data_IF_416067399167
#
_entry.id   IF_416067399167
#
_cell.length_a   1.000
_cell.length_b   1.000
_cell.length_c   1.000
_cell.angle_alpha   90.00
_cell.angle_beta   90.00
_cell.angle_gamma   90.00
#
_symmetry.space_group_name_H-M   'P 1'
#
loop_
_entity.id
_entity.type
_entity.pdbx_description
1 polymer ?
#
# COMPACT_ATOMS: atom_id res chain seq x y z
N UNK A 1 18.59 -7.78 -6.29
CA UNK A 1 17.57 -6.81 -6.39
C UNK A 1 16.49 -6.98 -5.73
N UNK A 2 16.72 -6.20 -4.82
CA UNK A 2 15.18 -5.45 -4.04
C UNK A 2 14.15 -5.76 -4.89
N UNK A 3 13.28 -6.45 -3.65
CA UNK A 3 11.59 -6.39 -4.20
C UNK A 3 11.19 -5.45 -3.27
N UNK A 4 10.05 -4.29 -3.73
CA UNK A 4 9.49 -3.80 -3.00
C UNK A 4 7.51 -4.17 -3.78
N UNK A 5 6.72 -3.84 -2.77
CA UNK A 5 5.31 -4.29 -2.47
C UNK A 5 4.56 -2.91 -2.26
N UNK A 6 3.99 -2.34 -2.80
CA UNK A 6 3.14 -1.22 -2.85
C UNK A 6 1.94 -1.27 -1.94
N UNK A 7 1.35 -0.60 -1.06
CA UNK A 7 0.04 -1.24 -0.50
C UNK A 7 -0.18 0.64 -0.68
N UNK A 8 -2.02 0.40 -0.92
CA UNK A 8 -2.79 1.82 -1.11
C UNK A 8 -3.70 1.56 -1.37
N UNK A 9 -5.10 2.39 -1.29
CA UNK A 9 -6.37 2.96 -1.79
C UNK A 9 -6.34 2.79 -3.10
N UNK A 10 -6.95 2.20 -4.16
CA UNK A 10 -7.79 2.34 -5.15
C UNK A 10 -7.85 3.86 -5.60
N UNK A 11 -7.78 4.54 -5.07
CA UNK A 11 -8.09 5.85 -5.11
C UNK A 11 -6.76 6.78 -5.20
N UNK A 12 -5.87 5.95 -4.75
CA UNK A 12 -4.06 6.30 -5.50
C UNK A 12 -3.91 5.50 -6.63
N UNK A 13 -4.71 4.57 -7.38
CA UNK A 13 -4.01 3.92 -8.57
C UNK A 13 -3.29 4.62 -9.41
N UNK A 14 -3.07 6.36 -9.88
CA UNK A 14 -2.76 6.73 -10.77
C UNK A 14 -1.00 6.98 -10.30
N UNK A 15 -1.37 7.49 -8.76
CA UNK A 15 -0.21 7.72 -8.19
C UNK A 15 0.72 6.84 -8.14
N UNK A 16 0.55 5.96 -7.73
CA UNK A 16 0.64 4.33 -7.09
C UNK A 16 1.33 3.81 -8.48
N UNK A 17 0.71 3.66 -9.65
CA UNK A 17 1.30 3.29 -10.77
C UNK A 17 2.47 4.43 -11.05
N UNK A 18 2.33 5.77 -10.86
CA UNK A 18 3.82 6.54 -11.40
C UNK A 18 4.93 5.72 -10.21
N UNK A 19 4.58 5.76 -9.30
CA UNK A 19 6.03 5.95 -8.41
C UNK A 19 5.76 4.05 -8.82
N UNK A 20 5.65 3.23 -8.77
CA UNK A 20 5.96 1.84 -9.53
C UNK A 20 6.82 1.85 -10.26
N UNK A 21 6.67 2.87 -11.67
CA UNK A 21 7.49 2.95 -12.59
C UNK A 21 8.79 3.77 -12.54
N UNK A 22 9.00 4.70 -10.98
CA UNK A 22 10.39 5.17 -11.36
C UNK A 22 10.76 4.57 -10.07
N UNK A 23 10.37 3.82 -9.39
CA UNK A 23 11.07 2.23 -8.85
C UNK A 23 11.39 0.98 -9.73
N UNK A 24 10.85 0.82 -10.87
CA UNK A 24 11.60 0.05 -11.58
C UNK A 24 12.70 0.64 -12.64
N UNK A 25 12.40 1.94 -13.03
CA UNK A 25 13.75 2.68 -13.62
C UNK A 25 14.61 2.50 -12.37
N UNK A 26 14.51 2.54 -11.33
CA UNK A 26 16.16 2.49 -10.64
C UNK A 26 16.38 0.88 -9.95
N UNK A 27 15.61 0.33 -10.97
CA UNK A 27 16.22 -1.55 -10.68
C UNK A 27 15.28 -2.07 -9.85
N UNK A 28 13.88 -2.00 -9.00
CA UNK A 28 13.84 -2.57 -8.20
C UNK A 28 12.90 -3.54 -8.76
N UNK A 29 12.59 -5.00 -8.48
CA UNK A 29 11.00 -5.52 -8.76
C UNK A 29 10.05 -4.86 -7.71
N UNK A 30 8.81 -4.98 -8.58
CA UNK A 30 7.92 -4.11 -7.97
C UNK A 30 6.03 -4.84 -8.18
N UNK A 31 5.59 -4.98 -6.97
CA UNK A 31 4.22 -5.22 -7.14
C UNK A 31 3.64 -4.29 -6.20
N UNK A 32 2.19 -4.53 -6.92
CA UNK A 32 1.08 -3.48 -7.00
C UNK A 32 -0.21 -4.18 -6.21
N UNK A 33 -1.51 -3.57 -6.19
CA UNK A 33 -2.66 -4.04 -5.37
C UNK A 33 -3.22 -4.67 -6.50
N UNK A 34 -3.99 -5.57 -6.51
CA UNK A 34 -4.79 -6.56 -6.95
C UNK A 34 -5.74 -5.15 -8.01
N UNK A 35 -6.70 -4.50 -6.85
CA UNK A 35 -6.97 -3.42 -7.58
C UNK A 35 -6.80 -2.08 -8.75
N UNK A 36 -5.89 -2.17 -8.10
CA UNK A 36 -5.21 -0.99 -9.08
C UNK A 36 -4.20 -1.41 -10.13
N UNK A 37 -4.26 -3.22 -10.49
CA UNK A 37 -3.35 -3.59 -11.63
C UNK A 37 -5.42 -3.48 -12.56
N UNK A 38 -5.95 -3.69 -11.93
CA UNK A 38 -7.71 -3.92 -12.40
C UNK A 38 -7.59 -2.70 -13.04
N UNK A 39 -7.25 -0.88 -12.23
CA UNK A 39 -7.83 -0.15 -12.77
C UNK A 39 -6.50 0.47 -14.24
N UNK A 40 -5.24 0.09 -13.90
CA UNK A 40 -4.60 -0.54 -15.52
C UNK A 40 -5.08 -1.13 -16.54
N UNK A 41 -5.38 -2.18 -16.24
CA UNK A 41 -5.78 -3.10 -17.43
C UNK A 41 -7.64 -2.34 -17.93
N UNK A 42 -8.12 -2.24 -17.04
CA UNK A 42 -9.64 -1.70 -17.40
C UNK A 42 -9.94 -0.45 -16.96
N UNK A 43 -9.51 0.95 -17.00
CA UNK A 43 -10.01 1.72 -16.04
C UNK A 43 -10.82 2.28 -15.30
N UNK A 44 -11.10 2.93 -14.17
CA UNK A 44 -11.18 2.99 -13.01
C UNK A 44 -12.98 2.67 -13.07
N UNK A 45 -13.34 1.60 -12.44
CA UNK A 45 -14.65 1.50 -11.76
C UNK A 45 -14.92 1.27 -10.40
N UNK A 46 -15.96 2.25 -10.15
CA UNK A 46 -16.91 2.31 -8.81
C UNK A 46 -17.24 1.53 -8.32
N UNK A 47 -17.15 0.76 -6.87
CA UNK A 47 -17.53 -1.01 -6.45
C UNK A 47 -18.23 -0.31 -5.41
N UNK A 48 -19.37 -1.07 -4.90
CA UNK A 48 -20.03 -0.81 -4.06
C UNK A 48 -19.39 -1.56 -2.36
N UNK A 49 -19.41 -1.48 -1.06
CA UNK A 49 -18.65 -1.91 0.18
C UNK A 49 -18.88 -3.02 0.09
N UNK A 50 -20.36 -3.54 -0.26
CA UNK A 50 -20.77 -4.61 -0.18
C UNK A 50 -20.18 -5.46 -1.41
N UNK A 51 -20.05 -5.23 -2.56
CA UNK A 51 -19.19 -6.08 -3.45
C UNK A 51 -17.89 -5.82 -3.29
N UNK A 52 -17.41 -4.74 -2.98
CA UNK A 52 -15.56 -4.84 -2.31
C UNK A 52 -15.51 -6.05 -1.06
N UNK A 53 -16.70 -6.47 -0.08
CA UNK A 53 -16.51 -7.42 0.93
C UNK A 53 -16.45 -8.53 0.29
N UNK A 54 -17.56 -8.68 -0.65
CA UNK A 54 -18.00 -9.93 -1.26
C UNK A 54 -16.65 -10.65 -1.49
N UNK A 55 -16.31 -10.28 -2.92
CA UNK A 55 -14.86 -9.92 -3.61
C UNK A 55 -14.42 -10.65 -2.58
N UNK A 56 -13.69 -9.85 -1.86
CA UNK A 56 -12.65 -10.13 -0.21
C UNK A 56 -12.93 -11.82 -0.07
N UNK A 57 -13.88 -11.75 0.27
CA UNK A 57 -14.62 -12.81 0.76
C UNK A 57 -14.10 -14.42 0.01
N UNK A 58 -14.83 -13.63 -1.62
CA UNK A 58 -14.57 -15.11 -2.42
C UNK A 58 -13.76 -15.19 -3.03
N UNK A 59 -12.71 -14.15 -2.88
CA UNK A 59 -11.25 -14.17 -3.48
C UNK A 59 -10.21 -14.75 -2.85
N UNK A 60 -10.41 -14.50 -0.64
CA UNK A 60 -9.48 -14.64 -0.19
C UNK A 60 -8.46 -13.95 -0.18
N UNK A 61 -8.71 -12.23 -0.67
CA UNK A 61 -7.73 -11.26 -1.05
C UNK A 61 -6.31 -10.80 0.23
N UNK A 62 -7.44 -10.47 1.23
CA UNK A 62 -6.52 -10.40 2.63
C UNK A 62 -5.22 -11.67 2.92
N UNK A 63 -5.63 -12.50 2.63
CA UNK A 63 -4.79 -13.83 2.92
C UNK A 63 -3.89 -14.00 1.76
N UNK A 64 -4.49 -13.77 0.31
CA UNK A 64 -3.25 -14.12 -0.78
C UNK A 64 -2.59 -13.07 -0.62
N UNK A 65 -2.91 -11.30 -0.38
CA UNK A 65 -1.97 -10.19 -0.34
C UNK A 65 -0.56 -10.95 0.69
N UNK A 66 -1.18 -11.25 1.61
CA UNK A 66 -0.45 -11.58 2.88
C UNK A 66 1.05 -12.87 2.76
N UNK A 67 0.26 -13.38 1.86
CA UNK A 67 1.17 -14.77 1.41
C UNK A 67 2.26 -14.15 0.31
N UNK A 68 1.28 -13.15 -0.72
CA UNK A 68 2.38 -12.17 -1.79
C UNK A 68 3.42 -11.57 -1.00
N UNK A 69 2.64 -10.50 0.32
CA UNK A 69 4.24 -9.67 0.88
C UNK A 69 4.82 -10.78 1.49
N UNK A 70 5.40 -12.14 1.57
CA UNK A 70 6.54 -12.68 2.27
C UNK A 70 7.40 -12.67 0.95
N UNK A 71 6.50 -12.79 0.05
CA UNK A 71 8.30 -12.88 -1.25
C UNK A 71 8.77 -11.15 -1.12
N UNK A 72 8.26 -10.14 -0.56
CA UNK A 72 8.79 -8.81 -0.86
C UNK A 72 9.97 -8.72 0.32
N UNK A 73 10.40 -7.74 -0.28
CA UNK A 73 12.03 -7.15 1.30
C UNK A 73 11.33 -5.60 1.69
N UNK A 74 10.49 -4.81 0.85
CA UNK A 74 10.16 -3.51 1.58
C UNK A 74 8.86 -3.52 0.52
N UNK A 75 7.99 -2.66 2.24
CA UNK A 75 6.36 -2.39 1.99
C UNK A 75 6.34 -0.93 1.64
N UNK A 76 5.76 0.07 0.95
CA UNK A 76 6.18 1.41 0.75
C UNK A 76 4.44 1.40 0.45
N UNK A 77 3.94 2.13 1.56
CA UNK A 77 2.53 2.67 1.86
C UNK A 77 2.10 3.91 1.04
N UNK A 78 1.41 3.92 -0.01
CA UNK A 78 1.25 5.29 -0.61
C UNK A 78 0.08 5.78 -0.09
N UNK A 79 -0.14 6.89 0.63
CA UNK A 79 -1.30 7.63 1.57
C UNK A 79 -1.33 9.03 1.30
N UNK A 80 -2.10 9.20 -0.15
CA UNK A 80 -2.08 10.83 -0.15
C UNK A 80 -3.44 11.18 0.17
N UNK A 81 -3.87 11.61 0.43
CA UNK A 81 -5.21 12.74 1.20
C UNK A 81 -6.45 12.14 0.66
N UNK A 82 -7.54 11.25 1.20
CA UNK A 82 -8.77 10.72 1.15
C UNK A 82 -9.56 11.87 1.49
N UNK A 83 -10.60 12.51 0.99
CA UNK A 83 -11.88 12.72 1.88
C UNK A 83 -11.42 13.89 2.81
N UNK A 84 -10.92 14.83 3.00
CA UNK A 84 -10.22 15.49 3.32
C UNK A 84 -9.07 15.03 4.56
N UNK A 85 -8.82 14.28 4.43
CA UNK A 85 -8.13 13.41 5.65
C UNK A 85 -6.65 13.17 4.89
N UNK A 86 -5.57 14.11 5.32
CA UNK A 86 -4.15 14.29 5.03
C UNK A 86 -3.76 12.76 5.67
N UNK A 87 -3.06 12.53 4.40
CA UNK A 87 -1.89 10.85 4.56
C UNK A 87 -2.79 9.88 4.98
N UNK A 88 -3.58 9.70 4.56
CA UNK A 88 -4.64 8.89 4.68
C UNK A 88 -4.51 7.06 4.66
N UNK A 89 -4.97 6.43 5.53
CA UNK A 89 -4.40 5.29 5.68
C UNK A 89 -5.58 4.24 6.25
N UNK A 90 -6.36 3.93 4.75
CA UNK A 90 -7.37 3.04 5.48
C UNK A 90 -7.14 1.46 6.04
N UNK A 91 -8.28 1.09 6.34
CA UNK A 91 -8.57 -0.39 7.02
C UNK A 91 -7.49 -1.48 6.62
N UNK A 92 -7.77 -1.85 5.03
CA UNK A 92 -7.08 -2.74 4.69
C UNK A 92 -5.41 -2.26 4.13
N UNK A 93 -5.02 -1.02 4.45
CA UNK A 93 -3.63 -1.08 4.13
C UNK A 93 -3.08 -1.18 5.17
N UNK A 94 -3.78 -0.71 6.79
CA UNK A 94 -3.17 -0.61 7.97
C UNK A 94 -3.09 -2.07 8.16
N UNK A 95 -4.41 -2.82 7.68
CA UNK A 95 -3.75 -4.67 8.03
C UNK A 95 -2.60 -4.58 7.48
N UNK A 96 -2.36 -4.57 6.31
CA UNK A 96 -1.27 -4.72 5.53
C UNK A 96 0.04 -4.52 6.24
N UNK A 97 -0.06 -3.00 6.59
CA UNK A 97 1.43 -2.19 7.45
C UNK A 97 1.50 -3.55 8.65
N UNK A 98 0.47 -4.40 9.48
CA UNK A 98 0.81 -4.87 10.80
C UNK A 98 1.20 -6.19 10.11
N UNK A 99 0.84 -6.28 8.96
CA UNK A 99 1.22 -7.91 8.15
C UNK A 99 3.36 -7.62 8.40
N UNK A 100 3.35 -6.46 7.34
CA UNK A 100 4.91 -6.13 7.16
C UNK A 100 5.47 -6.10 8.96
N UNK A 101 4.99 -5.79 9.69
CA UNK A 101 5.73 -5.77 11.04
C UNK A 101 5.91 -6.75 11.81
N UNK A 102 4.97 -7.68 11.71
CA UNK A 102 4.87 -9.16 12.21
C UNK A 102 5.92 -9.92 11.08
N UNK A 103 5.87 -9.45 9.92
CA UNK A 103 6.89 -10.50 9.10
C UNK A 103 8.33 -9.85 9.63
N UNK A 104 8.60 -8.67 10.39
CA UNK A 104 10.13 -8.41 10.60
C UNK A 104 10.37 -7.52 8.93
N UNK A 105 9.50 -7.15 8.20
CA UNK A 105 10.39 -6.54 6.81
C UNK A 105 10.50 -4.77 7.35
N UNK A 106 10.76 -4.08 6.05
CA UNK A 106 11.35 -2.55 6.40
C UNK A 106 9.54 -2.30 5.74
N UNK A 107 9.33 -1.15 6.43
CA UNK A 107 7.95 -0.62 6.03
C UNK A 107 8.50 0.94 5.89
N UNK A 108 7.99 1.47 4.60
CA UNK A 108 8.04 3.02 4.15
C UNK A 108 6.57 3.47 3.92
N UNK A 109 6.57 4.71 4.85
CA UNK A 109 5.30 5.49 4.03
C UNK A 109 5.55 6.84 3.25
N UNK A 110 5.31 6.90 2.42
CA UNK A 110 5.57 7.75 1.20
C UNK A 110 5.36 9.26 1.46
N UNK A 111 4.09 9.71 2.19
CA UNK A 111 3.96 10.88 2.73
C UNK A 111 4.40 11.11 4.09
N UNK A 112 3.40 11.23 4.93
CA UNK A 112 3.13 11.21 6.39
C UNK A 112 2.52 10.84 7.74
N UNK A 113 2.79 10.90 8.87
CA UNK A 113 1.90 9.52 9.51
C UNK A 113 0.72 10.52 9.60
N UNK A 114 -0.53 9.82 9.76
CA UNK A 114 -1.95 10.71 9.15
C UNK A 114 -2.03 10.37 11.01
N UNK A 115 -3.51 11.56 11.08
CA UNK A 115 -3.99 11.63 11.94
C UNK A 115 -5.47 11.02 12.33
N UNK A 116 -5.24 9.79 13.41
CA UNK A 116 -6.70 8.79 13.01
C UNK A 116 -6.94 7.99 14.34
N UNK A 117 -7.85 7.57 14.21
CA UNK A 117 -8.33 6.62 15.76
C UNK A 117 -7.33 5.92 15.97
N UNK A 118 -6.29 5.17 15.08
CA UNK A 118 -4.96 4.06 15.22
C UNK A 118 -3.59 4.68 14.60
N UNK A 119 -3.95 6.00 15.25
CA UNK A 119 -2.27 6.51 14.81
C UNK A 119 -1.33 5.81 15.60
N UNK A 120 -1.54 5.41 16.97
CA UNK A 120 -0.31 5.18 17.80
C UNK A 120 -0.28 3.72 17.49
N UNK A 121 -1.15 2.82 16.69
CA UNK A 121 -0.76 1.75 16.57
C UNK A 121 0.37 1.77 15.38
N UNK A 122 -0.24 3.11 14.04
CA UNK A 122 0.82 3.04 12.93
C UNK A 122 2.13 3.27 13.90
N UNK A 123 2.03 4.34 14.35
CA UNK A 123 3.46 4.71 15.30
C UNK A 123 4.19 3.85 15.99
N UNK A 124 3.62 2.49 16.61
CA UNK A 124 4.39 1.23 17.42
C UNK A 124 4.89 0.71 15.88
N UNK A 125 4.42 0.56 14.71
CA UNK A 125 4.94 -0.63 13.71
C UNK A 125 6.14 0.51 13.26
N UNK A 126 6.73 1.97 13.90
CA UNK A 126 7.53 2.24 13.57
C UNK A 126 7.83 2.48 11.84
N UNK A 127 6.98 2.53 11.29
CA UNK A 127 7.31 3.20 9.62
C UNK A 127 8.23 4.08 9.34
N UNK A 128 9.09 4.35 8.80
CA UNK A 128 10.50 4.96 8.25
C UNK A 128 9.57 5.78 7.02
N UNK A 129 8.94 7.23 7.38
CA UNK A 129 8.66 8.15 6.59
C UNK A 129 9.24 8.83 5.42
N UNK A 130 8.91 8.83 4.51
CA UNK A 130 9.89 9.52 3.33
C UNK A 130 9.45 11.09 2.65
N UNK A 131 7.98 11.58 3.36
CA UNK A 131 7.93 12.75 3.00
C UNK A 131 8.23 12.94 1.16
N UNK A 132 7.77 12.10 0.77
CA UNK A 132 7.74 12.01 -1.10
C UNK A 132 9.08 11.85 -1.41
N UNK A 133 10.03 11.75 -0.86
CA UNK A 133 11.10 11.50 -1.34
C UNK A 133 12.16 9.60 -1.46
N UNK A 134 11.44 9.19 -2.57
CA UNK A 134 11.78 7.83 -2.98
C UNK A 134 13.07 7.36 -2.95
N UNK A 135 14.54 8.74 -2.98
CA UNK A 135 15.67 8.29 -3.08
C UNK A 135 15.67 7.75 -1.63
N UNK A 136 15.37 8.05 -0.42
CA UNK A 136 15.59 7.45 1.04
C UNK A 136 15.62 5.69 1.13
N UNK A 137 14.56 5.09 0.39
CA UNK A 137 14.46 3.63 0.05
C UNK A 137 15.86 2.98 -0.67
N UNK A 138 16.67 1.99 0.57
CA UNK A 138 17.71 1.31 0.34
C UNK A 138 17.42 -0.10 0.34
#
# INVERSE_FOLDING_TARGET
>A
MKKIIICGSITAAEEILKIRDELKERGFKVGIPEGVKNVELRGRTEVSNTEKAEDKIKHDLIRGYFEKMKDYDITLVVNPEKRGVSNYIGGNTFIEMAFVHVLDKQLYVFYDIPDLPYTSEILAMQPIVLKGNLNEIS
#
